data_IF_797999834557
#
_entry.id   IF_797999834557
#
_cell.length_a   1.000
_cell.length_b   1.000
_cell.length_c   1.000
_cell.angle_alpha   90.00
_cell.angle_beta   90.00
_cell.angle_gamma   90.00
#
_symmetry.space_group_name_H-M   'P 1'
#
loop_
_entity.id
_entity.type
_entity.pdbx_description
1 polymer ?
#
# COMPACT_ATOMS: atom_id res chain seq x y z
N UNK A 1 7.03 -8.81 4.98
CA UNK A 1 6.76 -9.55 3.93
C UNK A 1 5.67 -10.67 4.17
N UNK A 2 5.68 -11.02 5.50
CA UNK A 2 4.76 -12.35 5.92
C UNK A 2 3.38 -11.70 5.78
N UNK A 3 3.45 -10.22 6.41
CA UNK A 3 1.57 -9.47 6.23
C UNK A 3 1.27 -9.59 5.45
N UNK A 4 1.70 -8.81 4.18
CA UNK A 4 1.29 -8.86 2.69
C UNK A 4 1.17 -10.40 1.65
N UNK A 5 1.72 -11.39 2.31
CA UNK A 5 1.68 -12.71 1.62
C UNK A 5 0.11 -13.22 2.63
N UNK A 6 0.21 -12.61 4.29
CA UNK A 6 -1.28 -13.50 5.10
C UNK A 6 -2.14 -12.74 4.27
N UNK A 7 -2.04 -11.34 4.24
CA UNK A 7 -3.53 -10.39 3.73
C UNK A 7 -3.95 -10.67 2.33
N UNK A 8 -3.36 -11.25 0.96
CA UNK A 8 -2.89 -11.72 -0.11
C UNK A 8 -3.73 -12.98 -0.25
N UNK A 9 -3.35 -13.94 0.37
CA UNK A 9 -3.41 -15.32 1.03
C UNK A 9 -5.03 -15.05 1.47
N UNK A 10 -5.61 -14.56 2.24
CA UNK A 10 -6.70 -14.11 2.55
C UNK A 10 -7.58 -13.56 1.72
N UNK A 11 -7.87 -12.68 1.18
CA UNK A 11 -8.06 -12.65 0.14
C UNK A 11 -8.33 -13.35 -1.38
N UNK A 12 -7.24 -13.64 -1.28
CA UNK A 12 -7.50 -15.02 -2.80
C UNK A 12 -8.70 -16.49 -2.22
N UNK A 13 -8.44 -16.48 -1.23
CA UNK A 13 -9.44 -17.26 -0.62
C UNK A 13 -10.99 -16.74 -1.07
N UNK A 14 -10.97 -15.80 -1.01
CA UNK A 14 -12.87 -15.04 -0.97
C UNK A 14 -13.11 -14.87 -2.75
N UNK A 15 -12.23 -15.09 -3.72
CA UNK A 15 -12.28 -15.57 -4.90
C UNK A 15 -13.02 -16.98 -5.00
N UNK A 16 -14.04 -17.24 -5.77
CA UNK A 16 -15.43 -18.55 -6.22
C UNK A 16 -14.24 -19.07 -6.77
N UNK A 17 -14.04 -20.52 -6.37
CA UNK A 17 -13.54 -21.51 -7.28
C UNK A 17 -13.33 -22.00 -8.82
N UNK A 18 -15.00 -21.14 -9.04
CA UNK A 18 -15.40 -21.52 -10.24
C UNK A 18 -15.21 -20.72 -11.52
N UNK A 19 -14.31 -19.48 -10.99
CA UNK A 19 -13.43 -18.73 -11.63
C UNK A 19 -12.45 -19.21 -12.83
N UNK A 20 -11.65 -20.08 -11.80
CA UNK A 20 -10.72 -20.86 -12.31
C UNK A 20 -10.88 -21.98 -12.58
N UNK A 21 -12.08 -23.07 -12.32
CA UNK A 21 -12.18 -23.38 -13.11
C UNK A 21 -13.19 -23.44 -14.70
N UNK A 22 -13.32 -21.97 -15.00
CA UNK A 22 -14.13 -22.10 -16.47
C UNK A 22 -12.88 -21.41 -16.76
N UNK A 23 -11.45 -20.94 -16.60
CA UNK A 23 -10.12 -20.43 -17.16
C UNK A 23 -9.80 -21.60 -17.41
N UNK A 24 -9.78 -22.68 -16.75
CA UNK A 24 -9.29 -24.29 -17.39
C UNK A 24 -9.70 -24.71 -18.24
N UNK A 25 -11.36 -24.42 -18.51
CA UNK A 25 -12.19 -25.09 -19.24
C UNK A 25 -11.84 -24.22 -20.28
N UNK A 26 -11.68 -23.63 -20.84
CA UNK A 26 -11.37 -22.13 -21.43
C UNK A 26 -9.93 -22.33 -22.29
N UNK A 27 -8.82 -23.16 -21.61
CA UNK A 27 -7.81 -23.66 -22.34
C UNK A 27 -6.64 -22.76 -21.49
N UNK A 28 -6.79 -21.63 -20.76
CA UNK A 28 -5.89 -20.91 -20.16
C UNK A 28 -4.81 -21.52 -19.48
N UNK A 29 -3.97 -21.42 -20.13
CA UNK A 29 -2.36 -21.76 -19.55
C UNK A 29 -2.05 -21.21 -17.85
N UNK A 30 -1.23 -21.71 -17.17
CA UNK A 30 -0.99 -20.90 -16.32
C UNK A 30 -0.56 -19.52 -16.17
N UNK A 31 0.15 -19.40 -16.28
CA UNK A 31 0.51 -18.15 -17.14
C UNK A 31 -0.32 -17.06 -17.27
N UNK A 32 -1.23 -17.40 -18.30
CA UNK A 32 -3.06 -16.46 -18.63
C UNK A 32 -3.39 -16.66 -17.65
N UNK A 33 -3.97 -18.08 -17.08
CA UNK A 33 -4.57 -17.94 -15.72
C UNK A 33 -4.26 -17.06 -14.99
N UNK A 34 -2.95 -16.90 -14.34
CA UNK A 34 -2.41 -15.78 -13.33
C UNK A 34 -2.73 -13.90 -13.93
N UNK A 35 -2.03 -13.69 -14.97
CA UNK A 35 -2.23 -12.63 -15.39
C UNK A 35 -3.84 -12.03 -15.82
N UNK A 36 -4.24 -12.71 -16.23
CA UNK A 36 -5.67 -12.23 -17.24
C UNK A 36 -6.64 -12.49 -16.33
N UNK A 37 -6.44 -13.55 -15.51
CA UNK A 37 -7.89 -13.77 -14.47
C UNK A 37 -7.76 -13.69 -13.05
N UNK A 38 -6.71 -14.21 -12.10
CA UNK A 38 -6.10 -14.15 -10.67
C UNK A 38 -5.79 -12.48 -10.37
N UNK A 39 -4.92 -12.15 -11.49
CA UNK A 39 -4.09 -10.79 -11.13
C UNK A 39 -5.12 -9.38 -11.06
N UNK A 40 -6.26 -9.56 -12.42
CA UNK A 40 -7.30 -8.29 -12.40
C UNK A 40 -8.24 -8.42 -10.54
N UNK A 41 -8.53 -9.86 -10.24
CA UNK A 41 -9.48 -9.25 -9.30
C UNK A 41 -8.37 -9.13 -7.93
N UNK A 42 -7.42 -9.73 -8.07
CA UNK A 42 -6.51 -9.27 -6.56
C UNK A 42 -6.09 -7.30 -6.78
N UNK A 43 -6.72 -6.95 -8.07
CA UNK A 43 -6.16 -5.39 -8.18
C UNK A 43 -6.67 -4.47 -6.44
N UNK A 44 -7.91 -4.99 -5.82
CA UNK A 44 -8.59 -4.46 -4.88
C UNK A 44 -7.49 -4.22 -3.72
N UNK A 45 -6.82 -6.04 -3.08
CA UNK A 45 -5.85 -5.89 -2.30
C UNK A 45 -4.79 -5.43 -2.37
N UNK A 46 -4.30 -5.93 -3.69
CA UNK A 46 -2.91 -4.86 -4.46
C UNK A 46 -2.89 -3.56 -3.95
N UNK A 47 -3.78 -2.69 -4.09
CA UNK A 47 -4.07 -1.26 -3.98
C UNK A 47 -4.37 -0.95 -2.14
N UNK A 48 -4.63 -1.89 -1.71
CA UNK A 48 -5.28 -1.49 -0.16
C UNK A 48 -3.62 -1.81 0.21
N UNK A 49 -2.48 -2.77 -0.09
CA UNK A 49 -1.78 -3.02 0.47
C UNK A 49 -0.56 -2.18 -0.37
N UNK A 50 -0.40 -1.67 -1.22
CA UNK A 50 0.88 -0.60 -1.76
C UNK A 50 0.32 0.44 -0.94
N UNK A 51 -0.77 1.09 -0.73
CA UNK A 51 -1.06 2.29 0.28
C UNK A 51 -0.57 1.92 1.38
N UNK A 52 -0.89 0.90 2.25
CA UNK A 52 -0.09 0.47 3.74
C UNK A 52 0.84 0.70 3.59
N UNK A 53 1.48 -0.65 2.51
CA UNK A 53 3.29 -0.50 2.61
C UNK A 53 4.03 0.72 2.56
N UNK A 54 3.50 1.62 1.41
CA UNK A 54 4.49 2.78 0.87
C UNK A 54 4.41 3.64 2.17
N UNK A 55 3.23 3.77 3.26
CA UNK A 55 2.38 4.86 3.76
C UNK A 55 3.94 4.30 4.87
N UNK A 56 3.80 2.63 5.31
CA UNK A 56 4.84 1.96 6.58
C UNK A 56 6.48 2.50 6.33
N UNK A 57 6.43 2.09 5.09
CA UNK A 57 8.19 2.07 4.41
C UNK A 57 8.54 3.97 4.36
N UNK A 58 7.70 4.14 4.01
CA UNK A 58 7.63 6.06 3.62
C UNK A 58 7.74 7.09 5.48
N UNK A 59 7.44 6.07 6.47
CA UNK A 59 7.23 6.44 7.81
C UNK A 59 8.60 5.72 8.59
N UNK A 60 8.78 5.13 7.85
CA UNK A 60 10.70 4.16 8.47
C UNK A 60 11.70 5.20 8.98
N UNK A 61 11.61 5.07 10.28
CA UNK A 61 12.75 6.58 11.10
C UNK A 61 13.58 5.45 11.50
N UNK A 62 13.64 4.60 12.28
CA UNK A 62 14.97 3.85 12.87
C UNK A 62 15.86 3.37 12.13
N UNK A 63 15.51 2.67 10.96
CA UNK A 63 16.22 2.04 10.24
C UNK A 63 17.25 2.85 9.77
N UNK A 64 16.55 4.27 9.41
CA UNK A 64 17.00 5.06 8.36
C UNK A 64 18.33 5.99 9.63
N UNK A 65 17.97 6.26 10.75
CA UNK A 65 18.53 6.82 11.33
C UNK A 65 20.08 5.92 11.31
N UNK A 66 20.09 4.65 11.41
CA UNK A 66 20.93 3.63 12.01
C UNK A 66 22.25 3.63 11.05
N UNK A 67 21.11 3.52 9.46
CA UNK A 67 22.25 3.14 8.24
C UNK A 67 22.73 4.20 7.94
N UNK A 68 21.53 5.11 7.60
CA UNK A 68 21.94 6.59 6.63
C UNK A 68 22.77 7.53 7.78
N UNK A 69 24.24 7.64 7.50
CA UNK A 69 25.40 8.87 7.60
C UNK A 69 25.08 9.88 7.47
N UNK A 70 24.62 10.24 5.93
CA UNK A 70 24.55 11.32 5.08
C UNK A 70 22.74 12.20 5.21
N UNK A 71 23.14 12.76 5.78
CA UNK A 71 21.73 13.74 6.41
C UNK A 71 21.05 14.11 5.24
N UNK A 72 21.55 14.16 3.65
CA UNK A 72 21.08 14.73 2.35
C UNK A 72 20.19 13.42 2.05
N UNK A 73 20.04 12.62 2.42
CA UNK A 73 19.67 11.05 1.92
C UNK A 73 18.55 10.32 3.44
N UNK A 74 18.47 11.31 3.97
CA UNK A 74 17.55 10.46 5.13
C UNK A 74 15.99 11.07 4.92
N UNK A 75 14.78 10.34 5.25
CA UNK A 75 13.60 10.81 5.23
C UNK A 75 12.92 11.66 5.67
N UNK A 76 11.96 12.36 5.13
CA UNK A 76 11.51 13.14 5.81
C UNK A 76 10.90 13.42 6.99
N UNK A 77 10.46 12.41 7.20
CA UNK A 77 10.42 11.65 8.88
C UNK A 77 11.40 12.43 9.70
N UNK A 78 12.66 11.64 9.65
CA UNK A 78 13.88 12.66 10.12
C UNK A 78 14.19 14.35 9.79
N UNK A 79 13.89 14.91 9.04
CA UNK A 79 13.46 16.38 9.17
C UNK A 79 12.69 16.65 9.95
N UNK A 80 11.31 16.04 10.17
CA UNK A 80 10.61 16.32 10.92
C UNK A 80 10.97 16.52 12.72
N UNK A 81 11.90 15.69 12.70
CA UNK A 81 12.67 15.65 14.10
C UNK A 81 13.24 17.15 14.39
N UNK A 82 13.89 17.23 13.58
CA UNK A 82 15.19 18.32 13.68
C UNK A 82 14.09 20.02 13.80
N UNK A 83 13.28 19.40 13.40
CA UNK A 83 11.91 20.93 13.61
C UNK A 83 11.70 20.88 14.91
N UNK A 84 11.69 20.24 15.66
CA UNK A 84 11.57 20.10 17.46
C UNK A 84 12.90 20.04 17.66
N UNK A 85 12.88 21.38 18.13
CA UNK A 85 14.34 22.05 18.51
C UNK A 85 14.32 21.80 20.20
N UNK A 86 15.88 21.87 20.28
CA UNK A 86 15.82 21.05 21.62
C UNK A 86 15.54 21.77 22.92
N UNK A 87 14.87 23.56 22.94
CA UNK A 87 14.91 24.06 24.05
C UNK A 87 13.51 24.74 23.74
N UNK A 88 12.58 25.14 22.53
CA UNK A 88 11.29 25.49 22.34
C UNK A 88 10.91 24.74 20.59
N UNK A 89 10.32 24.33 20.36
CA UNK A 89 9.51 24.13 18.99
C UNK A 89 8.90 24.98 18.46
N UNK A 90 9.08 25.69 17.26
CA UNK A 90 8.01 26.77 16.60
C UNK A 90 6.58 25.20 16.19
N UNK A 91 5.54 25.04 16.77
CA UNK A 91 4.58 24.24 16.52
C UNK A 91 4.06 24.95 15.20
N UNK A 92 3.74 26.11 14.31
CA UNK A 92 3.50 26.53 13.25
C UNK A 92 4.36 26.03 12.04
N UNK A 93 6.15 25.84 12.30
CA UNK A 93 6.96 25.31 11.47
C UNK A 93 6.37 23.84 11.60
N UNK A 94 6.98 23.49 12.41
CA UNK A 94 5.95 21.43 12.92
C UNK A 94 4.87 21.01 11.79
N UNK A 95 4.07 21.72 12.16
CA UNK A 95 2.77 21.46 11.55
C UNK A 95 2.50 21.36 9.94
N UNK A 96 3.56 22.92 9.83
CA UNK A 96 3.28 23.14 7.95
C UNK A 96 4.32 21.77 7.46
N UNK A 97 5.32 21.48 8.27
CA UNK A 97 6.27 20.28 7.58
C UNK A 97 5.46 19.10 7.86
N UNK A 98 4.79 18.53 9.04
CA UNK A 98 3.77 17.41 9.09
C UNK A 98 3.35 16.96 7.80
N UNK A 99 2.19 18.32 7.04
CA UNK A 99 1.11 17.92 6.17
C UNK A 99 2.10 17.74 4.58
N UNK A 100 3.57 18.44 4.66
CA UNK A 100 4.24 17.93 3.71
C UNK A 100 4.72 16.51 3.24
N UNK A 101 4.98 16.15 4.75
CA UNK A 101 5.79 15.00 4.60
C UNK A 101 4.02 14.16 4.60
N UNK A 102 3.04 13.99 4.87
CA UNK A 102 1.84 13.52 4.71
C UNK A 102 1.67 13.42 3.01
N UNK A 103 1.91 14.63 2.66
CA UNK A 103 1.33 14.43 1.03
C UNK A 103 1.69 13.22 -0.04
N UNK A 104 3.29 12.61 0.27
CA UNK A 104 3.27 11.34 -0.67
C UNK A 104 1.90 10.24 -0.37
N UNK A 105 1.64 9.72 1.00
CA UNK A 105 0.86 9.04 0.98
C UNK A 105 -0.82 9.29 0.79
N UNK A 106 -1.13 10.35 1.27
CA UNK A 106 -2.50 10.92 0.91
C UNK A 106 -2.46 10.98 -0.53
N UNK A 107 -1.57 11.40 -1.81
CA UNK A 107 -1.71 11.51 -3.08
C UNK A 107 -1.97 9.98 -3.91
N UNK A 108 -0.81 8.94 -3.11
CA UNK A 108 -1.10 7.75 -3.37
C UNK A 108 -2.53 6.87 -3.15
N UNK A 109 -3.09 7.35 -1.99
CA UNK A 109 -4.65 6.89 -1.37
C UNK A 109 -5.77 7.30 -2.79
N UNK A 110 -5.20 8.41 -3.27
CA UNK A 110 -6.14 9.42 -4.08
C UNK A 110 -5.85 8.95 -5.28
N UNK A 111 -4.71 8.23 -6.06
CA UNK A 111 -4.56 7.75 -7.04
C UNK A 111 -5.29 6.15 -7.59
N UNK A 112 -5.20 5.41 -5.66
CA UNK A 112 -5.45 4.07 -5.74
C UNK A 112 -6.76 3.67 -5.89
N UNK A 113 -7.69 4.83 -4.84
CA UNK A 113 -9.07 4.82 -4.38
C UNK A 113 -10.26 4.03 -5.28
N UNK A 114 -10.39 4.15 -6.90
CA UNK A 114 -11.01 3.88 -7.50
C UNK A 114 -11.17 2.33 -7.40
N UNK A 115 -9.69 1.95 -6.70
CA UNK A 115 -9.55 0.35 -6.97
C UNK A 115 -10.17 -0.62 -5.71
N UNK A 116 -10.53 0.23 -4.71
CA UNK A 116 -11.15 -0.28 -3.46
C UNK A 116 -12.52 -0.30 -3.73
N UNK A 117 -13.36 0.43 -4.96
CA UNK A 117 -14.68 0.45 -4.98
C UNK A 117 -14.66 -1.17 -5.52
N UNK A 118 -14.19 -0.80 -7.23
CA UNK A 118 -14.13 -2.35 -7.54
C UNK A 118 -14.14 -3.41 -6.57
N UNK A 119 -13.79 -3.50 -5.37
CA UNK A 119 -13.39 -4.57 -4.79
C UNK A 119 -14.71 -4.89 -4.03
N UNK A 120 -15.57 -4.04 -3.83
CA UNK A 120 -16.94 -4.56 -3.00
C UNK A 120 -17.80 -4.64 -3.67
N UNK A 121 -18.29 -4.39 -5.55
CA UNK A 121 -18.81 -4.70 -6.65
C UNK A 121 -18.88 -5.97 -6.78
N UNK A 122 -17.92 -7.27 -6.89
CA UNK A 122 -17.58 -8.56 -6.44
C UNK A 122 -18.45 -9.48 -5.21
N UNK A 123 -18.56 -8.64 -4.43
CA UNK A 123 -18.99 -9.09 -3.54
C UNK A 123 -21.08 -9.16 -3.47
N UNK A 124 -21.11 -8.15 -4.24
CA UNK A 124 -22.57 -8.07 -4.78
C UNK A 124 -23.19 -8.87 -5.54
N UNK A 125 -22.88 -9.58 -6.03
CA UNK A 125 -23.26 -10.60 -7.01
C UNK A 125 -23.86 -11.87 -6.24
N UNK A 126 -23.63 -12.11 -4.83
CA UNK A 126 -24.41 -13.55 -4.02
C UNK A 126 -25.41 -12.75 -3.64
N UNK A 127 -25.99 -12.45 -3.79
CA UNK A 127 -27.48 -12.03 -3.17
C UNK A 127 -28.71 -11.76 -4.73
#
# INVERSE_FOLDING_TARGET
VGFATFVLSSYMKTIPKEISESATIDGANVFRHYWNVILPLLRPALAALSVLMTTWIYNEFFWALVLMSDDSKRPITSALRRLQGQYVTDFNLLAAGAIIAAAPTVIMFFVLRKQFIAGLTLGSTKG
#
